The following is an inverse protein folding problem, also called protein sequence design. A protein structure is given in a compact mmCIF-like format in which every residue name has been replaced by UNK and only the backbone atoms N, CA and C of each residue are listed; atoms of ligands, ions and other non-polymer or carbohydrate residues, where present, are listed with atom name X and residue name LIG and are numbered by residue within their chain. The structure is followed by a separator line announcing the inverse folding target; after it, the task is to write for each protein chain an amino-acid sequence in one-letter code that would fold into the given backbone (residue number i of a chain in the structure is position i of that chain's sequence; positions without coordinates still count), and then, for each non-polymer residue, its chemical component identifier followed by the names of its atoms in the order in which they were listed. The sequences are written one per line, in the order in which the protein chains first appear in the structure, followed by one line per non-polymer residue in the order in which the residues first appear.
data_IF_837185209524
#
_entry.id   IF_837185209524
#
_cell.length_a   1.000
_cell.length_b   1.000
_cell.length_c   1.000
_cell.angle_alpha   90.00
_cell.angle_beta   90.00
_cell.angle_gamma   90.00
#
_symmetry.space_group_name_H-M   'P 1'
#
loop_
_entity.id
_entity.type
_entity.pdbx_description
1 polymer ?
#
# COMPACT_ATOMS: atom_id res chain seq x y z
N UNK A 1 22.08 49.68 14.50
CA UNK A 1 21.64 48.59 13.12
C UNK A 1 20.15 48.50 12.56
N UNK A 2 19.73 49.73 11.96
CA UNK A 2 18.41 49.74 11.96
C UNK A 2 18.20 49.20 10.54
N UNK A 3 17.11 47.84 10.56
CA UNK A 3 16.68 46.99 9.58
C UNK A 3 15.67 47.67 9.03
N UNK A 4 15.66 48.07 7.80
CA UNK A 4 14.53 48.89 6.58
C UNK A 4 13.98 48.08 6.78
N UNK A 5 12.09 48.89 6.97
CA UNK A 5 10.81 48.03 7.23
C UNK A 5 10.87 47.11 5.73
N UNK A 6 11.46 47.29 4.48
CA UNK A 6 11.33 46.88 3.51
C UNK A 6 12.26 44.93 3.52
N UNK A 7 13.10 44.96 4.23
CA UNK A 7 13.51 43.46 5.01
C UNK A 7 12.96 42.98 5.25
N UNK A 8 12.06 43.69 6.63
CA UNK A 8 11.32 42.75 7.73
C UNK A 8 9.69 42.46 6.66
N UNK A 9 9.65 42.85 5.96
CA UNK A 9 8.29 42.68 5.18
C UNK A 9 8.81 41.30 4.05
N UNK A 10 9.98 41.05 3.23
CA UNK A 10 10.46 40.25 2.16
C UNK A 10 10.79 38.81 3.29
N UNK A 11 10.98 39.40 4.78
CA UNK A 11 11.68 38.27 5.56
C UNK A 11 10.22 37.16 6.22
N UNK A 12 9.13 38.37 6.31
CA UNK A 12 7.91 37.63 6.79
C UNK A 12 6.91 36.94 5.82
N UNK A 13 7.22 37.76 4.67
CA UNK A 13 6.83 36.63 3.57
C UNK A 13 7.27 35.73 2.99
N UNK A 14 8.77 35.55 3.23
CA UNK A 14 9.44 33.93 3.35
C UNK A 14 8.83 33.20 3.70
N UNK A 15 8.72 33.77 4.92
CA UNK A 15 8.46 32.41 6.35
C UNK A 15 6.80 31.61 6.04
N UNK A 16 6.18 32.63 5.37
CA UNK A 16 4.26 32.34 5.01
C UNK A 16 4.54 31.23 3.56
N UNK A 17 5.43 31.37 2.87
CA UNK A 17 5.28 30.91 1.86
C UNK A 17 6.00 29.47 1.82
N UNK A 18 6.57 28.84 3.17
CA UNK A 18 7.02 27.65 3.54
C UNK A 18 5.75 27.02 3.84
N UNK A 19 4.41 27.25 4.33
CA UNK A 19 3.53 26.85 5.24
C UNK A 19 2.91 26.38 3.79
N UNK A 20 2.63 26.83 2.71
CA UNK A 20 1.38 26.45 2.10
C UNK A 20 2.10 24.97 1.42
N UNK A 21 2.83 24.10 1.56
CA UNK A 21 3.29 22.77 0.86
C UNK A 21 3.31 22.01 2.15
N UNK A 22 2.35 22.02 3.54
CA UNK A 22 2.21 20.51 4.27
C UNK A 22 0.58 20.32 4.15
N UNK A 23 0.38 19.51 3.05
CA UNK A 23 -0.76 18.53 3.22
C UNK A 23 -0.84 17.86 4.12
N UNK A 24 -1.84 18.13 4.73
CA UNK A 24 -1.90 17.80 6.15
C UNK A 24 -1.51 16.33 6.64
N UNK A 25 -0.26 15.89 7.14
CA UNK A 25 -0.38 14.52 7.89
C UNK A 25 -1.36 14.28 8.82
N UNK A 26 -1.55 13.32 8.14
CA UNK A 26 -2.80 13.00 8.95
C UNK A 26 -2.23 12.11 10.18
N UNK A 27 -2.13 12.14 11.35
CA UNK A 27 -1.78 11.60 12.76
C UNK A 27 -2.71 11.06 13.06
N UNK A 28 -2.74 9.95 13.18
CA UNK A 28 -3.36 8.33 13.34
C UNK A 28 -2.69 7.96 14.38
N UNK A 29 -3.62 8.46 15.94
CA UNK A 29 -2.60 7.76 17.11
C UNK A 29 -3.19 6.23 17.40
N UNK A 30 -2.40 5.78 17.53
CA UNK A 30 -2.58 4.26 17.85
C UNK A 30 -2.61 4.06 19.35
N UNK A 31 -3.19 3.32 19.70
CA UNK A 31 -3.39 2.49 20.86
C UNK A 31 -2.46 2.39 21.45
N UNK A 32 -1.06 1.99 21.23
CA UNK A 32 -0.10 1.97 21.52
C UNK A 32 1.15 3.08 22.32
N UNK A 33 0.46 4.56 22.05
CA UNK A 33 0.93 5.23 22.44
C UNK A 33 2.25 6.33 21.23
N UNK A 34 2.64 5.86 20.77
CA UNK A 34 3.97 5.36 19.42
C UNK A 34 2.94 6.35 18.41
N UNK A 35 4.09 7.64 18.05
CA UNK A 35 3.86 8.79 16.66
C UNK A 35 4.70 7.68 15.49
N UNK A 36 3.48 7.87 14.89
CA UNK A 36 3.81 7.50 13.46
C UNK A 36 4.31 8.77 12.35
N UNK A 37 5.13 8.56 11.80
CA UNK A 37 5.24 9.91 10.76
C UNK A 37 5.42 8.97 9.37
N UNK A 38 4.22 9.92 8.46
CA UNK A 38 4.67 9.39 7.13
C UNK A 38 5.28 10.10 6.56
N UNK A 39 6.86 9.91 6.25
CA UNK A 39 7.91 10.47 5.58
C UNK A 39 7.73 11.13 3.87
N UNK A 40 7.45 9.87 3.23
CA UNK A 40 7.10 9.84 2.13
C UNK A 40 5.92 8.95 1.84
N UNK A 41 4.68 9.71 1.03
CA UNK A 41 3.94 9.22 -0.10
C UNK A 41 3.91 9.80 -1.24
N UNK A 42 4.24 8.92 -2.37
CA UNK A 42 3.78 9.17 -3.60
C UNK A 42 3.55 8.07 -4.80
N UNK A 43 3.97 8.41 -6.00
CA UNK A 43 3.18 7.34 -6.56
C UNK A 43 4.93 5.86 -7.09
N UNK A 44 5.71 5.96 -6.22
CA UNK A 44 6.86 5.02 -6.16
C UNK A 44 6.98 3.93 -4.96
N UNK A 45 6.69 5.08 -3.81
CA UNK A 45 7.11 4.44 -2.35
C UNK A 45 6.18 4.94 -1.71
N UNK A 46 6.25 4.28 -0.35
CA UNK A 46 5.82 4.80 1.38
C UNK A 46 6.82 4.72 1.82
N UNK A 47 7.34 5.73 3.19
CA UNK A 47 8.16 5.51 3.95
C UNK A 47 7.64 6.25 5.28
N UNK A 48 7.29 5.11 6.04
CA UNK A 48 6.78 5.39 7.51
C UNK A 48 7.43 5.07 8.30
N UNK A 49 8.00 6.10 9.34
CA UNK A 49 9.11 6.04 10.47
C UNK A 49 8.25 5.81 11.72
N UNK A 50 8.44 5.61 12.77
CA UNK A 50 8.26 5.45 14.07
C UNK A 50 9.44 5.05 15.01
N UNK A 51 9.42 5.87 15.90
CA UNK A 51 10.28 5.40 17.05
C UNK A 51 10.04 5.08 18.32
N UNK A 52 11.35 4.02 19.21
CA UNK A 52 10.37 3.26 20.22
C UNK A 52 12.27 2.79 21.09
N UNK A 53 12.14 3.62 22.52
CA UNK A 53 13.04 3.25 23.30
C UNK A 53 15.01 3.42 22.46
N UNK A 54 14.92 4.59 22.14
CA UNK A 54 15.81 5.07 20.86
C UNK A 54 16.09 4.90 19.55
N UNK A 55 15.30 3.36 19.33
CA UNK A 55 15.69 2.57 18.04
C UNK A 55 14.85 3.66 16.86
N UNK A 56 14.87 3.91 16.19
CA UNK A 56 14.42 4.52 15.08
C UNK A 56 14.20 3.55 13.89
N UNK A 57 13.37 3.42 13.72
CA UNK A 57 12.69 2.71 12.56
C UNK A 57 11.99 3.28 10.86
N UNK A 58 12.20 2.67 9.69
CA UNK A 58 11.93 3.36 8.37
C UNK A 58 11.74 2.36 7.39
N UNK A 59 10.62 1.92 7.74
CA UNK A 59 9.42 0.93 6.69
C UNK A 59 9.07 1.69 5.41
N UNK A 60 9.57 0.92 4.38
CA UNK A 60 9.48 1.33 3.23
C UNK A 60 8.72 0.36 2.23
N UNK A 61 7.78 0.48 1.72
CA UNK A 61 6.78 -0.25 0.83
C UNK A 61 6.75 0.84 -0.83
N UNK A 62 7.70 -0.61 -1.59
CA UNK A 62 8.12 -0.02 -3.20
C UNK A 62 6.28 -0.32 -3.85
N UNK A 63 6.42 0.49 -4.59
CA UNK A 63 4.72 0.71 -4.77
C UNK A 63 4.75 -0.07 -6.46
N UNK A 64 5.90 -0.12 -6.73
CA UNK A 64 6.63 -0.76 -8.29
C UNK A 64 7.13 -2.16 -8.44
N UNK A 65 7.77 -2.23 -7.37
CA UNK A 65 8.57 -3.89 -7.15
C UNK A 65 7.33 -4.57 -6.26
N UNK A 66 6.44 -4.39 -5.51
CA UNK A 66 5.51 -4.30 -4.11
C UNK A 66 6.76 -4.84 -3.10
N UNK A 67 7.91 -4.92 -3.03
CA UNK A 67 8.98 -4.94 -1.81
C UNK A 67 8.04 -4.02 -1.09
N UNK A 68 8.92 -4.35 0.13
CA UNK A 68 8.86 -3.97 1.62
C UNK A 68 9.74 -4.46 2.41
N UNK A 69 10.87 -3.58 2.73
CA UNK A 69 11.95 -3.64 3.53
C UNK A 69 11.90 -2.32 4.77
N UNK A 70 12.80 -2.93 6.14
CA UNK A 70 12.57 -2.28 7.00
C UNK A 70 14.55 -1.77 7.06
N UNK A 71 14.84 -0.37 7.51
CA UNK A 71 15.70 0.20 7.89
C UNK A 71 16.15 0.78 9.09
N UNK A 72 17.06 -0.10 10.37
CA UNK A 72 16.71 0.39 11.75
C UNK A 72 17.85 1.50 12.31
N UNK A 73 18.30 1.77 13.48
CA UNK A 73 19.89 2.45 14.02
C UNK A 73 20.49 1.52 14.45
N UNK A 74 19.55 0.30 14.48
CA UNK A 74 20.09 -0.96 15.40
C UNK A 74 21.84 -0.60 15.34
N UNK A 75 22.65 -1.73 16.11
CA UNK A 75 24.20 -1.57 15.91
C UNK A 75 24.28 -2.86 15.15
N UNK A 76 24.60 -2.99 13.59
CA UNK A 76 25.15 -4.12 13.05
C UNK A 76 25.64 -4.81 13.77
N UNK A 77 25.62 -6.40 14.34
CA UNK A 77 26.59 -7.58 14.84
C UNK A 77 28.06 -7.36 13.55
N UNK A 78 27.85 -7.29 12.15
CA UNK A 78 28.97 -7.81 11.42
C UNK A 78 30.28 -6.49 11.46
N UNK A 79 29.15 -5.36 10.71
CA UNK A 79 29.93 -4.25 10.59
C UNK A 79 30.31 -2.60 12.07
N UNK A 80 29.26 -3.20 12.75
CA UNK A 80 29.77 -2.11 14.03
C UNK A 80 28.56 -1.11 13.77
N UNK A 81 28.07 -0.55 12.81
CA UNK A 81 27.89 0.71 12.42
C UNK A 81 25.89 0.91 12.99
N UNK A 82 25.62 1.72 13.21
CA UNK A 82 24.48 1.97 13.43
C UNK A 82 23.83 1.78 12.28
N UNK A 83 23.57 0.53 11.70
CA UNK A 83 22.45 0.52 10.90
C UNK A 83 22.17 -1.26 10.47
N UNK A 84 21.17 -1.48 10.87
CA UNK A 84 20.55 -2.83 9.93
C UNK A 84 19.72 -2.38 8.94
N UNK A 85 19.70 -3.30 7.86
CA UNK A 85 18.55 -3.49 7.04
C UNK A 85 17.58 -4.46 7.50
N UNK A 86 16.45 -4.75 6.48
CA UNK A 86 16.01 -6.11 7.18
C UNK A 86 15.04 -6.22 5.56
N UNK A 87 14.74 -7.02 4.68
CA UNK A 87 13.74 -7.62 3.68
C UNK A 87 12.31 -8.24 4.33
N UNK A 88 11.57 -7.71 4.20
CA UNK A 88 10.42 -7.91 4.64
C UNK A 88 9.51 -9.37 3.31
N UNK A 89 9.26 -10.66 4.22
CA UNK A 89 7.96 -11.45 3.27
C UNK A 89 7.05 -11.21 4.22
N UNK A 90 6.10 -10.63 3.62
CA UNK A 90 4.47 -10.48 4.10
C UNK A 90 3.80 -11.67 3.35
N UNK A 91 3.37 -13.15 4.10
CA UNK A 91 2.35 -13.53 3.81
C UNK A 91 0.75 -13.42 3.85
N UNK A 92 0.85 -12.31 4.91
CA UNK A 92 -0.42 -11.95 4.83
C UNK A 92 -0.42 -10.59 6.18
N UNK A 93 -0.89 -9.25 5.55
CA UNK A 93 -0.84 -7.94 6.40
C UNK A 93 -2.42 -7.24 6.16
N UNK A 94 -3.58 -7.52 6.92
CA UNK A 94 -4.72 -7.29 7.20
C UNK A 94 -4.81 -6.30 8.52
N UNK A 95 -5.94 -5.54 8.81
CA UNK A 95 -5.63 -4.82 9.99
C UNK A 95 -6.30 -5.94 10.91
N UNK A 96 -6.63 -7.38 10.85
CA UNK A 96 -6.79 -8.54 12.05
C UNK A 96 -5.75 -9.13 11.80
N UNK A 97 -4.53 -9.59 10.94
CA UNK A 97 -4.01 -10.43 10.53
C UNK A 97 -2.71 -9.70 10.23
N UNK A 98 -1.24 -9.99 10.66
CA UNK A 98 0.17 -9.72 10.12
C UNK A 98 0.72 -11.08 10.64
N UNK A 99 1.15 -11.56 9.39
CA UNK A 99 2.38 -12.98 8.84
C UNK A 99 3.25 -12.04 8.13
N UNK A 100 4.40 -11.85 8.88
CA UNK A 100 5.48 -12.19 8.04
C UNK A 100 7.04 -12.58 8.41
N UNK A 101 7.55 -12.42 7.39
CA UNK A 101 9.04 -13.06 7.88
C UNK A 101 10.32 -11.66 8.00
N UNK A 102 11.15 -11.18 8.37
CA UNK A 102 11.96 -10.33 8.97
C UNK A 102 13.02 -10.92 8.70
N UNK A 103 14.16 -10.46 7.22
CA UNK A 103 14.98 -11.05 7.21
C UNK A 103 15.95 -10.12 7.49
N UNK A 104 17.07 -10.37 8.23
CA UNK A 104 18.41 -9.29 8.44
C UNK A 104 19.08 -9.40 7.16
N UNK A 105 19.73 -8.75 6.15
CA UNK A 105 20.10 -8.58 5.34
C UNK A 105 21.69 -8.99 5.53
N UNK A 106 22.32 -8.61 6.93
CA UNK A 106 24.02 -8.59 7.12
C UNK A 106 23.87 -10.25 7.26
N UNK A 107 22.73 -10.91 7.95
CA UNK A 107 23.56 -12.30 8.84
C UNK A 107 22.28 -13.65 8.22
N UNK A 108 21.50 -12.88 7.94
CA UNK A 108 20.19 -14.33 7.21
C UNK A 108 19.65 -14.59 8.30
N UNK A 109 19.68 -13.93 9.35
CA UNK A 109 18.59 -14.56 10.56
C UNK A 109 17.02 -14.44 9.95
N UNK A 110 16.39 -14.74 10.23
CA UNK A 110 14.86 -14.83 9.95
C UNK A 110 14.19 -14.58 11.12
N UNK A 111 13.23 -14.08 11.62
CA UNK A 111 12.42 -13.34 12.69
C UNK A 111 10.91 -13.70 11.91
N UNK A 112 9.94 -14.69 12.48
CA UNK A 112 8.58 -14.81 11.73
C UNK A 112 7.83 -14.10 13.08
N UNK A 113 7.27 -13.16 12.92
CA UNK A 113 6.16 -12.55 13.06
C UNK A 113 4.85 -13.02 13.01
N UNK A 114 3.78 -13.21 13.46
CA UNK A 114 2.43 -14.01 13.53
C UNK A 114 1.65 -12.81 15.05
N UNK A 115 0.62 -12.45 14.59
CA UNK A 115 -0.20 -11.82 15.38
C UNK A 115 -0.85 -11.98 16.39
N UNK A 116 -1.62 -13.18 15.69
CA UNK A 116 -2.12 -14.59 16.20
C UNK A 116 -1.53 -15.27 17.24
N UNK A 117 -0.26 -15.57 17.25
CA UNK A 117 0.42 -15.86 18.03
C UNK A 117 1.64 -14.96 18.72
N UNK A 118 1.05 -14.57 20.29
CA UNK A 118 1.96 -14.21 20.89
C UNK A 118 2.47 -15.18 21.55
N UNK A 119 3.96 -15.46 21.22
CA UNK A 119 4.82 -16.30 21.47
C UNK A 119 5.97 -15.32 22.14
N UNK A 120 4.83 -15.61 23.45
CA UNK A 120 5.32 -14.71 24.94
C UNK A 120 6.89 -15.47 24.76
N UNK A 121 7.10 -16.84 24.74
CA UNK A 121 8.58 -17.88 25.19
C UNK A 121 9.81 -17.20 24.14
N UNK A 122 9.52 -16.31 23.17
CA UNK A 122 11.38 -15.72 22.63
C UNK A 122 10.98 -13.87 22.43
N UNK A 123 10.38 -13.30 23.29
CA UNK A 123 10.27 -11.68 22.88
C UNK A 123 11.47 -11.06 23.36
N UNK A 124 12.27 -11.87 24.00
CA UNK A 124 13.81 -11.10 24.49
C UNK A 124 14.67 -11.26 23.05
N UNK A 125 14.74 -12.69 22.13
CA UNK A 125 15.23 -12.64 21.50
C UNK A 125 15.24 -11.42 19.79
N UNK A 126 13.53 -11.28 20.18
CA UNK A 126 13.57 -10.51 18.87
C UNK A 126 14.29 -9.39 18.99
N UNK A 127 15.03 -8.93 17.78
CA UNK A 127 15.60 -7.52 18.03
C UNK A 127 14.40 -6.58 18.00
N UNK A 128 14.72 -5.28 18.37
CA UNK A 128 13.93 -4.15 18.75
C UNK A 128 13.21 -3.60 17.50
N UNK A 129 13.62 -4.03 16.07
CA UNK A 129 14.09 -3.01 14.92
C UNK A 129 12.68 -4.12 14.32
N UNK A 130 12.57 -5.60 14.97
CA UNK A 130 11.60 -6.39 13.83
C UNK A 130 10.14 -5.81 15.08
N UNK A 131 10.02 -5.36 16.03
CA UNK A 131 9.31 -5.19 16.48
C UNK A 131 8.40 -3.66 16.45
N UNK A 132 9.37 -2.65 16.00
CA UNK A 132 9.22 -1.64 14.92
C UNK A 132 8.68 -2.09 13.62
N UNK A 133 8.98 -2.61 12.80
CA UNK A 133 8.75 -2.54 12.20
C UNK A 133 7.47 -3.93 11.51
N UNK A 134 7.09 -4.09 12.55
CA UNK A 134 5.44 -5.00 12.60
C UNK A 134 4.78 -3.69 13.02
N UNK A 135 5.19 -2.48 13.97
CA UNK A 135 4.24 -1.72 14.21
C UNK A 135 3.83 -0.75 12.53
N UNK A 136 4.70 -0.47 12.27
CA UNK A 136 5.07 0.12 10.88
C UNK A 136 4.40 -0.72 10.25
N UNK A 137 4.54 -1.90 9.79
CA UNK A 137 3.68 -2.51 8.71
C UNK A 137 2.25 -2.38 8.88
N UNK A 138 2.04 -2.99 10.31
CA UNK A 138 0.28 -2.47 10.87
C UNK A 138 -0.25 -0.87 10.76
N UNK A 139 0.91 -0.13 10.85
CA UNK A 139 0.09 1.37 10.33
C UNK A 139 0.19 1.37 9.42
N UNK A 140 0.63 1.18 8.38
CA UNK A 140 0.78 1.04 6.83
C UNK A 140 -1.00 0.95 6.18
N UNK A 141 -0.80 -0.42 6.74
CA UNK A 141 -2.47 -1.26 6.35
C UNK A 141 -3.29 -0.25 7.07
N UNK A 142 -3.54 -0.15 8.24
CA UNK A 142 -4.43 0.96 9.11
C UNK A 142 -4.58 1.92 8.42
N UNK A 143 -3.67 2.50 7.84
CA UNK A 143 -4.05 4.10 7.07
C UNK A 143 -4.37 3.86 5.66
N UNK A 144 -4.66 2.49 5.24
CA UNK A 144 -5.68 2.62 3.71
C UNK A 144 -4.59 2.37 2.59
N UNK A 145 -2.85 2.23 2.85
CA UNK A 145 -2.04 2.45 1.96
C UNK A 145 -1.56 1.16 1.07
N UNK A 146 -1.85 0.05 1.92
CA UNK A 146 -1.48 -1.11 1.16
C UNK A 146 -2.11 -2.56 2.23
N UNK A 147 -2.53 -3.25 1.66
CA UNK A 147 -2.52 -4.71 1.83
C UNK A 147 -1.90 -6.40 1.45
N UNK A 148 -1.83 -6.84 2.14
CA UNK A 148 -1.33 -8.08 1.68
C UNK A 148 -1.78 -9.56 1.66
N UNK A 149 -2.46 -10.17 0.92
CA UNK A 149 -3.09 -11.04 1.28
C UNK A 149 -2.66 -12.69 0.43
N UNK A 150 -1.92 -13.62 0.86
CA UNK A 150 -1.24 -14.81 0.18
C UNK A 150 0.05 -14.78 -0.66
N UNK A 151 0.59 -13.79 0.12
CA UNK A 151 2.19 -13.22 -0.23
C UNK A 151 2.04 -12.23 -1.32
N UNK A 152 0.50 -11.70 -2.02
CA UNK A 152 0.61 -10.39 -3.07
C UNK A 152 0.15 -8.98 -1.97
N UNK A 153 0.76 -8.15 -2.34
CA UNK A 153 0.79 -6.83 -1.87
C UNK A 153 0.17 -6.36 -2.74
N UNK A 154 -0.75 -5.34 -2.52
CA UNK A 154 -1.96 -4.58 -3.07
C UNK A 154 -1.79 -3.04 -2.56
N UNK A 155 -1.80 -1.94 -4.00
CA UNK A 155 -1.70 -0.78 -2.81
C UNK A 155 -3.00 -0.25 -3.52
N UNK A 156 -3.62 0.67 -2.49
CA UNK A 156 -4.89 1.46 -3.24
C UNK A 156 -4.58 2.14 -4.36
N UNK A 157 -5.97 2.04 -5.30
CA UNK A 157 -5.99 2.51 -6.89
C UNK A 157 -5.61 3.90 -6.56
N UNK A 158 -5.88 4.81 -6.04
CA UNK A 158 -5.95 5.90 -5.73
C UNK A 158 -4.42 6.68 -5.61
N UNK A 159 -3.18 5.93 -5.39
CA UNK A 159 -1.90 6.08 -4.68
C UNK A 159 -1.19 5.92 -6.27
N UNK A 160 -1.70 4.91 -7.20
CA UNK A 160 -0.63 4.52 -8.00
C UNK A 160 -1.54 4.72 -9.88
N UNK A 161 -2.43 4.95 -9.81
CA UNK A 161 -3.27 4.89 -11.31
C UNK A 161 -2.83 5.91 -12.02
N UNK A 162 -2.20 7.10 -11.39
CA UNK A 162 -2.06 8.12 -12.29
C UNK A 162 -1.04 7.47 -13.16
N UNK A 163 0.09 6.54 -12.84
CA UNK A 163 1.50 6.17 -12.72
C UNK A 163 0.93 4.97 -14.14
N UNK A 164 0.36 4.24 -13.41
CA UNK A 164 0.02 2.58 -13.96
C UNK A 164 -0.75 2.93 -15.60
N UNK A 165 -1.45 4.22 -15.48
CA UNK A 165 -2.43 4.53 -16.92
C UNK A 165 -1.40 5.04 -18.06
N UNK A 166 0.56 5.33 -17.48
CA UNK A 166 1.06 5.45 -17.95
C UNK A 166 2.29 4.62 -18.51
N UNK A 167 2.31 3.43 -18.16
CA UNK A 167 2.43 2.04 -18.67
C UNK A 167 1.90 1.21 -19.10
N UNK A 168 2.70 0.47 -19.78
CA UNK A 168 2.69 -0.69 -20.99
C UNK A 168 1.46 -1.31 -20.70
N UNK A 169 1.37 -1.94 -19.18
CA UNK A 169 0.61 -2.87 -19.37
C UNK A 169 -1.05 -2.16 -18.92
N UNK A 170 -1.80 -2.78 -19.15
CA UNK A 170 -2.97 -2.83 -19.29
C UNK A 170 -4.31 -3.06 -18.09
N UNK A 171 -4.00 -4.31 -17.78
CA UNK A 171 -4.69 -4.65 -16.55
C UNK A 171 -3.66 -5.31 -15.29
N UNK A 172 -4.62 -5.28 -14.26
CA UNK A 172 -4.25 -5.70 -12.89
C UNK A 172 -4.97 -6.27 -12.26
N UNK A 173 -4.26 -7.17 -11.09
CA UNK A 173 -5.09 -7.70 -10.17
C UNK A 173 -5.83 -6.91 -9.27
N UNK A 174 -7.34 -6.56 -8.96
CA UNK A 174 -7.94 -6.03 -8.16
C UNK A 174 -8.49 -7.05 -7.45
N UNK A 175 -9.00 -5.96 -5.92
CA UNK A 175 -9.33 -6.23 -4.80
C UNK A 175 -10.11 -5.25 -4.04
N UNK A 176 -11.40 -5.32 -4.00
CA UNK A 176 -12.14 -4.30 -3.02
C UNK A 176 -11.94 -4.54 -1.39
N UNK A 177 -11.40 -4.39 -0.54
CA UNK A 177 -11.11 -4.32 0.91
C UNK A 177 -11.34 -2.61 1.68
N UNK A 178 -12.68 -2.99 2.67
CA UNK A 178 -13.22 -1.73 3.42
C UNK A 178 -13.31 -0.32 2.87
N UNK A 179 -13.93 -0.89 1.35
CA UNK A 179 -14.40 -0.56 0.33
C UNK A 179 -13.82 0.10 -0.75
N UNK A 180 -12.30 0.40 -0.17
CA UNK A 180 -11.51 0.85 -1.83
C UNK A 180 -10.96 -0.28 -2.41
N UNK A 181 -10.02 0.54 -3.61
CA UNK A 181 -9.89 -0.79 -4.46
C UNK A 181 -8.55 -0.82 -4.30
N UNK A 182 -7.91 -1.76 -4.24
CA UNK A 182 -6.64 -2.11 -4.22
C UNK A 182 -6.15 -2.65 -5.78
N UNK A 183 -4.82 -2.47 -5.82
CA UNK A 183 -4.36 -2.80 -7.49
C UNK A 183 -2.94 -3.40 -6.96
N UNK A 184 -2.98 -4.86 -6.96
CA UNK A 184 -2.17 -6.15 -6.98
C UNK A 184 -0.68 -5.83 -8.67
N UNK A 185 0.08 -7.18 -8.84
CA UNK A 185 0.44 -7.34 -10.12
C UNK A 185 -0.44 -7.25 -11.19
N UNK A 186 0.51 -6.40 -11.85
CA UNK A 186 0.24 -6.77 -13.63
C UNK A 186 -0.02 -7.95 -14.38
N UNK A 187 -1.07 -7.87 -14.94
CA UNK A 187 -1.88 -9.39 -15.92
C UNK A 187 -1.64 -9.13 -17.36
N UNK A 188 -1.30 -9.75 -17.79
CA UNK A 188 -1.63 -9.99 -19.29
C UNK A 188 -2.79 -10.08 -19.50
N UNK A 189 -2.95 -9.74 -21.32
CA UNK A 189 -4.65 -9.99 -21.70
C UNK A 189 -5.30 -11.27 -21.08
N UNK A 190 -4.37 -12.36 -21.06
CA UNK A 190 -5.42 -13.90 -20.94
C UNK A 190 -5.23 -14.02 -19.99
N UNK A 191 -4.01 -13.96 -18.77
CA UNK A 191 -4.51 -13.76 -17.82
C UNK A 191 -5.93 -13.08 -17.21
N UNK A 192 -5.81 -11.55 -17.29
CA UNK A 192 -7.06 -10.46 -16.65
C UNK A 192 -8.33 -11.51 -17.15
N UNK A 193 -8.59 -11.82 -18.45
CA UNK A 193 -9.63 -12.84 -19.11
C UNK A 193 -9.86 -13.98 -18.20
N UNK A 194 -8.81 -14.52 -18.15
CA UNK A 194 -9.11 -15.59 -17.06
C UNK A 194 -9.44 -15.70 -15.43
N UNK A 195 -8.61 -14.64 -15.29
CA UNK A 195 -9.01 -14.66 -13.20
C UNK A 195 -10.76 -13.79 -13.80
N UNK A 196 -11.22 -12.90 -14.68
CA UNK A 196 -12.87 -12.61 -14.37
C UNK A 196 -13.72 -13.54 -14.60
N UNK A 197 -12.86 -14.63 -15.45
CA UNK A 197 -14.01 -15.97 -15.48
C UNK A 197 -13.89 -16.78 -14.23
N UNK A 198 -12.91 -16.70 -13.25
CA UNK A 198 -12.90 -17.55 -12.20
C UNK A 198 -13.76 -17.47 -11.54
N UNK A 199 -14.11 -18.89 -10.68
CA UNK A 199 -15.60 -19.05 -9.79
C UNK A 199 -14.89 -18.61 -8.51
N UNK A 200 -14.15 -18.19 -8.01
CA UNK A 200 -13.26 -17.33 -7.15
C UNK A 200 -13.90 -15.83 -7.01
N UNK A 201 -15.23 -15.88 -6.12
CA UNK A 201 -15.68 -14.30 -6.44
C UNK A 201 -15.03 -13.57 -5.32
N UNK A 202 -14.15 -14.10 -5.40
CA UNK A 202 -13.38 -13.17 -3.84
C UNK A 202 -12.57 -12.32 -4.49
N UNK A 203 -11.29 -13.38 -5.38
CA UNK A 203 -10.49 -12.99 -6.08
C UNK A 203 -10.31 -12.52 -7.56
N UNK A 204 -11.57 -12.52 -8.37
CA UNK A 204 -11.51 -12.44 -9.74
C UNK A 204 -11.80 -10.94 -10.14
N UNK A 205 -11.39 -10.04 -8.97
CA UNK A 205 -11.24 -8.75 -10.02
C UNK A 205 -9.99 -8.33 -10.72
N UNK A 206 -10.25 -7.56 -11.74
CA UNK A 206 -9.01 -7.30 -12.81
C UNK A 206 -9.69 -5.42 -12.31
N UNK A 207 -8.45 -5.07 -12.25
CA UNK A 207 -8.71 -2.68 -13.24
C UNK A 207 -7.94 -3.21 -14.15
N UNK A 208 -8.56 -2.20 -14.73
CA UNK A 208 -8.10 -1.43 -16.02
C UNK A 208 -7.21 -0.40 -16.24
N UNK A 209 -6.71 0.05 -17.00
CA UNK A 209 -6.07 1.72 -17.40
C UNK A 209 -7.27 2.46 -18.03
N UNK A 210 -8.18 1.92 -18.29
CA UNK A 210 -8.42 2.71 -19.10
C UNK A 210 -10.47 2.10 -19.28
N UNK A 211 -11.56 3.00 -19.85
CA UNK A 211 -13.11 2.31 -19.68
C UNK A 211 -12.73 1.25 -21.01
N UNK A 212 -12.21 1.46 -22.22
CA UNK A 212 -12.07 0.79 -23.06
C UNK A 212 -11.17 -0.62 -22.86
N UNK A 213 -10.40 -0.38 -22.01
CA UNK A 213 -9.26 -1.96 -21.80
C UNK A 213 -10.70 -2.55 -20.86
N UNK A 214 -11.44 -1.98 -19.99
CA UNK A 214 -12.33 -2.16 -18.75
C UNK A 214 -13.49 -3.27 -19.60
N UNK A 215 -13.79 -2.16 -20.49
CA UNK A 215 -15.31 -2.71 -21.00
C UNK A 215 -14.91 -4.00 -22.10
N UNK A 216 -13.65 -3.99 -23.20
CA UNK A 216 -13.50 -4.83 -24.01
C UNK A 216 -12.98 -5.95 -23.39
N UNK A 217 -12.14 -5.81 -22.02
CA UNK A 217 -12.13 -7.63 -21.09
C UNK A 217 -13.16 -8.46 -20.86
N UNK A 218 -14.00 -7.15 -20.44
CA UNK A 218 -15.40 -7.70 -20.17
C UNK A 218 -16.14 -8.65 -21.03
N UNK A 219 -16.12 -8.18 -22.43
CA UNK A 219 -16.63 -8.57 -23.56
C UNK A 219 -15.94 -9.45 -23.70
N UNK A 220 -14.60 -9.57 -23.65
CA UNK A 220 -14.17 -10.76 -24.36
C UNK A 220 -14.32 -12.30 -23.35
N UNK A 221 -14.05 -12.04 -22.07
CA UNK A 221 -14.03 -13.14 -20.80
C UNK A 221 -15.57 -13.40 -21.14
N UNK A 222 -16.80 -12.50 -21.40
CA UNK A 222 -17.88 -12.73 -21.74
C UNK A 222 -18.74 -13.86 -22.82
N UNK A 223 -17.34 -14.20 -23.65
CA UNK A 223 -17.40 -14.84 -24.77
C UNK A 223 -18.06 -13.80 -26.38
N UNK A 224 -17.64 -12.43 -26.18
CA UNK A 224 -17.70 -11.56 -27.21
C UNK A 224 -19.01 -11.13 -27.10
N UNK A 225 -19.87 -11.40 -25.99
CA UNK A 225 -21.23 -10.87 -26.08
C UNK A 225 -21.25 -9.58 -25.13
N UNK A 226 -22.09 -8.58 -25.24
CA UNK A 226 -21.94 -7.07 -24.64
C UNK A 226 -22.05 -7.14 -22.98
N UNK A 227 -20.96 -6.71 -22.58
CA UNK A 227 -21.20 -7.07 -21.22
C UNK A 227 -21.82 -5.87 -20.17
N UNK A 228 -22.18 -6.01 -19.41
CA UNK A 228 -23.34 -5.04 -18.38
C UNK A 228 -22.38 -3.88 -17.74
N UNK A 229 -22.62 -2.67 -17.98
CA UNK A 229 -22.27 -1.68 -17.30
C UNK A 229 -21.48 -0.17 -18.80
N UNK A 230 -20.98 0.24 -18.29
CA UNK A 230 -20.61 0.78 -16.81
C UNK A 230 -21.26 0.82 -15.54
N UNK A 231 -21.41 0.60 -14.55
CA UNK A 231 -21.98 0.47 -13.34
C UNK A 231 -20.86 1.11 -12.16
N UNK A 232 -21.64 2.52 -11.11
CA UNK A 232 -21.13 2.49 -10.67
C UNK A 232 -22.15 1.72 -9.51
N UNK A 233 -21.55 0.90 -8.25
CA UNK A 233 -22.94 0.35 -7.88
C UNK A 233 -24.30 1.26 -7.54
N UNK A 234 -25.63 0.48 -8.13
CA UNK A 234 -26.97 1.49 -8.01
C UNK A 234 -27.31 2.50 -6.94
N UNK A 235 -27.03 3.71 -7.18
CA UNK A 235 -28.06 4.28 -5.53
C UNK A 235 -27.35 4.66 -4.76
N UNK A 236 -25.48 4.55 -4.53
CA UNK A 236 -24.84 5.37 -3.67
C UNK A 236 -23.99 6.44 -4.75
N UNK A 237 -23.99 7.69 -4.61
CA UNK A 237 -23.81 8.45 -5.73
C UNK A 237 -23.12 9.43 -4.70
N UNK A 238 -22.56 9.38 -3.44
CA UNK A 238 -21.22 10.03 -2.58
C UNK A 238 -20.75 9.49 -1.43
N UNK A 239 -20.25 8.16 -2.02
CA UNK A 239 -19.34 7.78 -0.91
C UNK A 239 -18.24 7.11 -0.91
N UNK A 240 -16.87 7.27 -0.23
CA UNK A 240 -15.80 6.43 -0.56
C UNK A 240 -16.09 5.06 -1.16
N UNK A 241 -15.59 4.38 -2.20
CA UNK A 241 -15.50 3.41 -2.63
C UNK A 241 -16.17 2.52 -3.26
N UNK A 242 -16.69 3.59 -4.52
CA UNK A 242 -17.92 2.99 -5.69
C UNK A 242 -16.97 3.12 -6.86
N UNK A 243 -16.26 2.41 -7.49
CA UNK A 243 -15.11 1.96 -8.60
C UNK A 243 -16.20 1.88 -9.90
N UNK A 244 -16.22 2.37 -10.91
CA UNK A 244 -16.39 2.03 -11.79
C UNK A 244 -16.04 1.19 -12.90
N UNK A 245 -17.30 0.47 -13.01
CA UNK A 245 -16.62 -1.21 -13.49
C UNK A 245 -17.78 -1.89 -14.48
N UNK A 246 -17.44 -3.19 -15.67
CA UNK A 246 -18.19 -3.67 -16.26
C UNK A 246 -18.42 -5.03 -15.48
N UNK A 247 -19.73 -5.60 -15.83
CA UNK A 247 -19.50 -7.30 -15.43
C UNK A 247 -19.55 -8.04 -16.80
N UNK A 248 -19.66 -9.03 -16.82
CA UNK A 248 -19.80 -10.51 -18.06
C UNK A 248 -21.47 -10.03 -18.26
N UNK A 249 -22.00 -10.50 -19.74
CA UNK A 249 -23.02 -9.98 -20.16
C UNK A 249 -24.07 -10.84 -19.25
N UNK A 250 -24.16 -11.66 -18.80
CA UNK A 250 -24.89 -12.46 -17.63
C UNK A 250 -24.38 -12.73 -15.95
N UNK A 251 -23.39 -11.35 -15.52
CA UNK A 251 -23.08 -11.02 -14.35
C UNK A 251 -21.97 -12.33 -13.38
N UNK A 252 -22.39 -13.56 -13.59
CA UNK A 252 -21.55 -14.63 -13.22
C UNK A 252 -19.82 -14.74 -13.40
N UNK A 253 -19.68 -13.62 -12.90
CA UNK A 253 -17.53 -13.09 -12.55
C UNK A 253 -17.48 -12.36 -12.50
N UNK A 254 -16.14 -11.53 -11.97
CA UNK A 254 -15.72 -10.55 -11.59
C UNK A 254 -15.78 -9.59 -12.33
N UNK A 255 -15.39 -8.64 -11.69
CA UNK A 255 -15.70 -6.82 -12.18
C UNK A 255 -14.32 -6.29 -12.82
N UNK A 256 -14.30 -5.87 -13.59
CA UNK A 256 -13.44 -5.49 -14.37
C UNK A 256 -13.57 -4.20 -14.42
N UNK A 257 -12.96 -3.31 -13.09
CA UNK A 257 -12.83 -1.68 -12.98
C UNK A 257 -12.11 -0.82 -14.03
N UNK A 258 -12.30 0.42 -13.30
CA UNK A 258 -11.33 1.48 -14.06
C UNK A 258 -11.81 2.94 -13.09
N UNK A 259 -10.75 3.80 -13.04
CA UNK A 259 -10.68 4.53 -12.57
C UNK A 259 -9.94 5.71 -13.35
#
# INVERSE_FOLDING_TARGET
MKISISKFVVFLLSITLIISCFQGVAMAKSQSGEEFEVLVNNEKKITIKTERDGVIGFLTFNKETSEISLKTNEKSKKTGKNQKDYKIEVETATEDKIEANFIDIETGEEYNVNSDNLQASFAFLIPLGVIIGEALLAHLIAIGLAVTIAGITYTAVKEVSSKLKKDKHKHYMAMITRGDLYIGNALSRSQAVSRIKSTDTKNNNVWSVSYTDAASLAREAGGNRTPVGPERDWGKTSAEGYYQHFHLYNRTGGHSFYY
#
